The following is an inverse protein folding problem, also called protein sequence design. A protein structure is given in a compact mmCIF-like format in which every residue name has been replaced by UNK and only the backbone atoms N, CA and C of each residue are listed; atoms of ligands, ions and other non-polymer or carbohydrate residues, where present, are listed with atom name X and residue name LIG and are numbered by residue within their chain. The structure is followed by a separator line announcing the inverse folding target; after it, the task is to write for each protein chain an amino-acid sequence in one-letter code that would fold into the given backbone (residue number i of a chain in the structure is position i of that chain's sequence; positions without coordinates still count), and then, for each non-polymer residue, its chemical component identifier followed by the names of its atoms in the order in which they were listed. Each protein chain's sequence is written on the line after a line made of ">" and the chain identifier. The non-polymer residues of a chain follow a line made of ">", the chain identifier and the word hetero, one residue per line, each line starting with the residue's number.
data_IF_947259350918
#
_entry.id   IF_947259350918
#
_cell.length_a   1.000
_cell.length_b   1.000
_cell.length_c   1.000
_cell.angle_alpha   90.00
_cell.angle_beta   90.00
_cell.angle_gamma   90.00
#
_symmetry.space_group_name_H-M   'P 1'
#
loop_
_entity.id
_entity.type
_entity.pdbx_description
1 polymer ?
#
# COMPACT_ATOMS: atom_id res chain seq x y z
N UNK A 1 4.00 14.22 -14.97
CA UNK A 1 5.94 14.49 -14.32
C UNK A 1 6.35 16.20 -13.92
N UNK A 2 6.58 16.16 -12.94
CA UNK A 2 6.92 17.46 -11.97
C UNK A 2 8.35 18.27 -12.65
N UNK A 3 8.05 19.19 -13.91
CA UNK A 3 9.10 19.50 -14.38
C UNK A 3 9.82 21.07 -13.78
N UNK A 4 9.56 21.67 -12.60
CA UNK A 4 9.82 22.47 -11.47
C UNK A 4 9.37 22.80 -10.18
N UNK A 5 10.13 22.69 -9.33
CA UNK A 5 10.07 23.13 -8.15
C UNK A 5 10.34 25.04 -7.57
N UNK A 6 9.94 25.42 -6.61
CA UNK A 6 9.94 26.32 -6.24
C UNK A 6 9.72 26.09 -4.56
N UNK A 7 10.86 26.08 -3.38
CA UNK A 7 12.05 26.05 -3.92
C UNK A 7 12.42 24.60 -4.05
N UNK A 8 13.65 24.90 -5.44
CA UNK A 8 14.22 23.77 -5.97
C UNK A 8 14.36 22.65 -4.68
N UNK A 9 15.20 22.84 -3.72
CA UNK A 9 15.30 21.97 -2.67
C UNK A 9 14.98 22.48 -1.30
N UNK A 10 14.88 21.31 -0.32
CA UNK A 10 14.49 22.18 1.11
C UNK A 10 15.17 21.32 1.95
N UNK A 11 15.40 21.84 3.02
CA UNK A 11 16.14 20.37 3.99
C UNK A 11 15.12 19.55 4.25
N UNK A 12 15.52 18.50 4.47
CA UNK A 12 15.19 17.00 5.36
C UNK A 12 15.71 16.26 5.58
N UNK A 13 15.25 15.00 6.21
CA UNK A 13 16.27 13.67 6.87
C UNK A 13 15.50 12.53 6.44
N UNK A 14 15.83 11.73 6.79
CA UNK A 14 15.38 10.20 6.29
C UNK A 14 15.13 9.23 8.07
N UNK A 15 14.88 8.88 8.75
CA UNK A 15 14.85 7.74 9.32
C UNK A 15 14.34 6.19 8.75
N UNK A 16 16.22 5.04 8.85
CA UNK A 16 15.78 4.13 8.11
C UNK A 16 16.00 3.05 9.33
N UNK A 17 15.48 1.98 8.85
CA UNK A 17 15.85 0.57 9.07
C UNK A 17 17.13 -0.09 8.44
N UNK A 18 16.48 -0.26 7.42
CA UNK A 18 17.60 -1.12 6.74
C UNK A 18 17.20 -1.21 4.91
N UNK A 19 17.94 -1.49 4.33
CA UNK A 19 17.92 -1.53 2.54
C UNK A 19 16.66 -2.78 2.48
N UNK A 20 16.35 -2.49 1.36
CA UNK A 20 15.28 -3.40 0.51
C UNK A 20 16.27 -4.41 -0.04
N UNK A 21 15.77 -5.35 -0.68
CA UNK A 21 16.88 -6.35 -1.31
C UNK A 21 17.42 -5.87 -2.51
N UNK A 22 17.10 -4.58 -2.94
CA UNK A 22 17.23 -3.58 -4.21
C UNK A 22 18.93 -2.44 -3.97
N UNK A 23 18.91 -2.89 -2.38
CA UNK A 23 19.95 -1.69 -1.80
C UNK A 23 19.27 -0.34 -1.70
N UNK A 24 17.62 -0.45 -1.72
CA UNK A 24 16.78 1.13 -1.76
C UNK A 24 16.46 1.21 -0.12
N UNK A 25 17.10 2.23 0.45
CA UNK A 25 16.76 2.81 1.99
C UNK A 25 15.07 2.58 2.08
N UNK A 26 14.67 2.01 3.03
CA UNK A 26 12.88 1.73 3.62
C UNK A 26 13.10 2.44 4.67
N UNK A 27 12.82 4.23 4.55
CA UNK A 27 12.58 5.24 5.11
C UNK A 27 11.68 5.97 5.30
N UNK A 28 11.45 6.07 6.59
CA UNK A 28 10.41 8.11 6.60
C UNK A 28 11.12 8.70 6.31
N UNK A 29 10.44 9.66 5.56
CA UNK A 29 11.05 11.00 4.96
C UNK A 29 10.46 12.26 6.38
N UNK A 30 11.44 13.30 6.82
CA UNK A 30 10.91 14.54 7.50
C UNK A 30 11.50 15.61 6.11
N UNK A 31 10.78 16.67 7.01
CA UNK A 31 10.79 18.11 6.61
C UNK A 31 11.96 18.82 7.80
N UNK A 32 13.07 19.77 7.02
CA UNK A 32 13.72 20.25 8.19
C UNK A 32 14.93 19.74 8.58
N UNK A 33 16.20 20.15 9.26
CA UNK A 33 16.80 19.34 9.78
C UNK A 33 16.58 18.58 11.17
N UNK A 34 17.56 17.42 11.17
CA UNK A 34 17.48 16.29 12.21
C UNK A 34 18.28 16.58 13.62
N UNK A 35 17.48 16.88 14.87
CA UNK A 35 18.09 17.28 16.23
C UNK A 35 19.18 16.30 16.64
N UNK A 36 18.96 14.98 15.81
CA UNK A 36 19.69 13.71 15.72
C UNK A 36 21.13 13.82 14.82
N UNK A 37 22.30 13.54 15.31
CA UNK A 37 23.65 13.46 14.69
C UNK A 37 23.28 12.17 13.42
N UNK A 38 23.89 12.57 12.71
CA UNK A 38 23.83 11.85 11.51
C UNK A 38 24.60 10.37 11.72
N UNK A 39 23.70 9.09 11.70
CA UNK A 39 23.75 7.22 11.56
C UNK A 39 23.53 7.56 13.48
N UNK A 40 22.83 8.33 13.73
CA UNK A 40 22.81 7.80 15.26
C UNK A 40 21.67 7.09 15.35
N UNK A 41 21.50 6.79 16.65
CA UNK A 41 19.95 5.88 17.31
C UNK A 41 18.91 6.65 17.30
N UNK A 42 17.79 6.77 16.63
CA UNK A 42 16.61 7.39 16.97
C UNK A 42 15.58 6.59 17.57
N UNK A 43 14.47 6.86 18.59
CA UNK A 43 13.76 6.23 19.46
C UNK A 43 12.55 6.77 18.28
N UNK A 44 11.97 6.02 17.35
CA UNK A 44 11.00 6.23 16.31
C UNK A 44 9.70 5.72 16.88
N UNK A 45 8.97 6.69 17.33
CA UNK A 45 7.53 6.44 18.14
C UNK A 45 6.55 7.58 17.28
N UNK A 46 5.29 7.45 18.20
CA UNK A 46 4.01 7.50 17.57
C UNK A 46 3.89 9.01 17.28
N UNK A 47 4.67 10.38 17.92
CA UNK A 47 4.79 11.58 17.63
C UNK A 47 5.27 11.96 16.76
N UNK A 48 6.93 11.19 16.81
CA UNK A 48 7.30 11.36 15.33
C UNK A 48 6.87 10.64 13.92
N UNK A 49 6.34 9.45 13.93
CA UNK A 49 5.74 9.15 13.02
C UNK A 49 5.00 10.33 12.38
N UNK A 50 4.17 11.14 13.15
CA UNK A 50 2.97 12.17 12.68
C UNK A 50 3.46 13.02 11.93
N UNK A 51 4.71 13.77 12.20
CA UNK A 51 5.93 14.49 11.64
C UNK A 51 6.69 13.58 10.05
N UNK A 52 6.22 12.57 9.62
CA UNK A 52 6.55 12.03 8.47
C UNK A 52 5.70 12.74 7.59
N UNK A 53 6.26 12.67 6.46
CA UNK A 53 5.95 13.20 4.65
C UNK A 53 4.99 11.74 4.51
N UNK A 54 5.51 10.37 4.96
CA UNK A 54 4.58 9.02 5.01
C UNK A 54 3.53 9.57 5.37
N UNK A 55 3.31 9.96 6.59
CA UNK A 55 2.01 10.11 7.41
C UNK A 55 1.09 11.14 6.82
N UNK A 56 2.36 12.25 6.41
CA UNK A 56 1.19 13.14 5.58
C UNK A 56 0.53 13.05 4.74
N UNK A 57 0.96 12.08 3.56
CA UNK A 57 0.40 11.76 2.51
C UNK A 57 -0.40 10.88 2.69
N UNK A 58 -0.58 9.80 3.72
CA UNK A 58 -1.80 8.67 4.19
C UNK A 58 -2.97 9.80 4.28
N UNK A 59 -2.58 10.61 5.70
CA UNK A 59 -3.57 11.69 6.03
C UNK A 59 -4.26 12.65 4.85
N UNK A 60 -4.19 12.91 4.10
CA UNK A 60 -4.64 13.85 2.64
C UNK A 60 -5.18 12.84 1.88
N UNK A 61 -4.95 10.81 1.86
CA UNK A 61 -5.74 10.23 1.12
C UNK A 61 -4.86 10.21 -0.21
N UNK A 62 -3.72 10.17 -0.21
CA UNK A 62 -2.75 10.23 -1.56
C UNK A 62 -1.75 9.10 -1.67
N UNK A 63 -2.18 8.41 -0.78
CA UNK A 63 -1.25 7.02 -1.18
C UNK A 63 -2.12 6.08 -0.24
N UNK A 64 -1.94 4.83 -0.58
CA UNK A 64 -2.53 3.34 0.36
C UNK A 64 -1.66 3.09 1.17
N UNK A 65 -2.15 2.97 2.42
CA UNK A 65 -1.14 2.21 3.24
C UNK A 65 -1.18 0.83 2.65
N UNK A 66 0.21 0.20 2.55
CA UNK A 66 0.60 -0.96 2.18
C UNK A 66 1.42 -1.73 3.69
N UNK A 67 1.47 -2.48 4.77
CA UNK A 67 1.61 -2.87 5.88
C UNK A 67 2.66 -4.00 5.34
N UNK A 68 4.05 -4.32 6.06
CA UNK A 68 4.77 -5.27 6.12
C UNK A 68 4.92 -5.96 7.78
N UNK A 69 5.46 -7.11 7.68
CA UNK A 69 5.44 -7.27 8.86
C UNK A 69 6.73 -6.76 9.81
N UNK A 70 8.15 -5.93 9.27
CA UNK A 70 8.97 -5.24 10.09
C UNK A 70 8.56 -3.91 10.59
N UNK A 71 7.49 -3.66 10.08
CA UNK A 71 6.74 -2.43 10.85
C UNK A 71 6.08 -2.52 12.03
N UNK A 72 6.95 -1.62 13.23
CA UNK A 72 6.14 -1.67 14.50
C UNK A 72 5.00 -1.80 14.37
N UNK A 73 4.16 -2.62 15.55
CA UNK A 73 2.61 -2.21 15.62
C UNK A 73 2.20 -0.73 16.00
N UNK A 74 2.73 -0.57 16.71
CA UNK A 74 2.33 0.99 17.52
C UNK A 74 2.39 2.16 16.20
N UNK A 75 3.25 1.64 15.52
CA UNK A 75 3.57 3.02 14.38
C UNK A 75 2.44 2.44 13.17
N UNK A 76 2.60 1.52 13.04
CA UNK A 76 1.35 0.89 11.77
C UNK A 76 -0.27 0.89 12.37
N UNK A 77 -0.37 1.15 13.38
CA UNK A 77 -1.67 1.84 14.14
C UNK A 77 -1.93 3.40 14.34
N UNK A 78 -0.89 3.90 14.11
CA UNK A 78 -0.60 5.39 13.74
C UNK A 78 -1.45 5.62 12.25
N UNK A 79 -0.64 5.17 11.81
CA UNK A 79 -1.06 5.21 10.11
C UNK A 79 -2.38 4.61 9.12
N UNK A 80 -3.21 3.10 10.72
CA UNK A 80 -4.35 2.78 9.78
C UNK A 80 -4.97 3.82 10.30
N UNK A 81 -4.75 4.31 11.68
CA UNK A 81 -6.39 5.84 12.08
C UNK A 81 -5.71 6.94 11.23
N UNK A 82 -4.71 6.81 10.24
CA UNK A 82 -4.73 8.26 9.33
C UNK A 82 -5.18 7.58 8.25
N UNK A 83 -4.89 6.62 7.81
CA UNK A 83 -6.49 5.81 6.23
C UNK A 83 -7.51 5.71 6.54
N UNK A 84 -7.77 5.73 7.76
CA UNK A 84 -9.25 5.03 8.01
C UNK A 84 -10.10 6.81 7.73
N UNK A 85 -9.60 7.85 8.41
CA UNK A 85 -9.71 9.35 8.67
C UNK A 85 -9.66 9.41 7.39
N UNK A 86 -9.02 9.43 6.68
CA UNK A 86 -9.03 10.44 5.06
C UNK A 86 -10.36 9.29 4.45
N UNK A 87 -9.86 8.13 4.16
CA UNK A 87 -11.16 7.61 3.44
C UNK A 87 -12.54 7.84 4.33
N UNK A 88 -12.57 8.07 5.56
CA UNK A 88 -14.07 8.73 5.78
C UNK A 88 -14.55 10.21 5.04
N UNK A 89 -13.32 10.80 5.34
CA UNK A 89 -13.03 12.11 4.82
C UNK A 89 -13.80 12.16 3.42
N UNK A 90 -13.41 10.96 2.39
CA UNK A 90 -13.02 11.20 1.29
C UNK A 90 -12.26 11.82 0.65
N UNK A 91 -10.74 11.92 1.16
CA UNK A 91 -9.32 12.34 0.20
C UNK A 91 -8.96 11.64 -0.48
N UNK A 92 -8.50 12.69 -1.60
CA UNK A 92 -7.59 11.99 -2.73
C UNK A 92 -8.31 10.63 -3.74
N UNK A 93 -7.60 9.88 -3.36
CA UNK A 93 -7.74 8.51 -3.95
C UNK A 93 -9.41 7.94 -3.38
N UNK A 94 -9.52 8.42 -2.16
CA UNK A 94 -10.36 7.45 -1.41
C UNK A 94 -11.97 7.96 -1.93
N UNK A 95 -11.66 8.66 -3.21
CA UNK A 95 -13.22 9.49 -3.95
C UNK A 95 -13.90 8.26 -4.95
N UNK A 96 -12.13 8.06 -5.58
CA UNK A 96 -12.52 7.16 -6.61
C UNK A 96 -12.25 5.24 -6.69
N UNK A 97 -11.67 5.14 -5.14
CA UNK A 97 -10.71 4.09 -4.88
C UNK A 97 -11.98 2.67 -5.18
N UNK A 98 -11.77 1.81 -6.37
CA UNK A 98 -12.68 0.63 -6.01
C UNK A 98 -12.19 -0.73 -5.54
N UNK A 99 -11.16 -0.35 -4.56
CA UNK A 99 -10.24 -2.15 -4.12
C UNK A 99 -11.13 -2.64 -3.17
N UNK A 100 -12.44 -1.67 -2.20
CA UNK A 100 -13.38 -2.91 -1.67
C UNK A 100 -14.87 -2.95 -2.06
N UNK A 101 -15.25 -2.01 -2.98
CA UNK A 101 -16.83 -2.11 -3.81
C UNK A 101 -16.90 -2.95 -4.66
N UNK A 102 -15.71 -3.68 -5.47
CA UNK A 102 -15.26 -3.83 -7.15
C UNK A 102 -15.76 -3.32 -7.79
N UNK A 103 -15.22 -4.09 -9.09
CA UNK A 103 -14.89 -3.81 -10.30
C UNK A 103 -15.14 -5.02 -11.20
N UNK A 104 -15.65 -5.04 -12.62
CA UNK A 104 -16.06 -5.73 -13.52
C UNK A 104 -14.28 -5.62 -14.14
N UNK A 105 -13.67 -6.51 -15.08
CA UNK A 105 -12.73 -6.51 -15.89
C UNK A 105 -13.07 -6.85 -16.90
N UNK A 106 -13.14 -6.22 -17.71
CA UNK A 106 -13.83 -6.09 -19.37
C UNK A 106 -12.72 -6.05 -20.56
N UNK A 107 -11.51 -5.34 -19.77
CA UNK A 107 -10.40 -5.25 -20.85
C UNK A 107 -9.47 -4.77 -19.90
N UNK A 108 -8.04 -4.54 -20.57
CA UNK A 108 -6.95 -4.05 -19.99
C UNK A 108 -6.83 -2.64 -19.72
N UNK A 109 -7.58 -1.91 -20.38
CA UNK A 109 -8.23 -0.10 -19.92
C UNK A 109 -8.42 -0.03 -18.96
N UNK A 110 -9.25 -0.98 -18.35
CA UNK A 110 -10.33 -1.54 -16.98
C UNK A 110 -9.06 -1.05 -15.75
N UNK A 111 -8.06 -1.47 -15.89
CA UNK A 111 -7.35 -1.26 -14.42
C UNK A 111 -6.01 -0.55 -14.94
N UNK A 112 -5.90 -0.04 -15.97
CA UNK A 112 -5.28 1.12 -16.05
C UNK A 112 -5.01 2.69 -16.45
N UNK A 113 -6.64 2.68 -16.47
CA UNK A 113 -7.59 4.41 -16.97
C UNK A 113 -8.26 4.59 -16.34
N UNK A 114 -9.21 3.51 -16.28
CA UNK A 114 -10.96 3.40 -15.54
C UNK A 114 -10.85 3.34 -13.96
N UNK A 115 -9.70 3.03 -13.28
CA UNK A 115 -10.48 2.34 -12.17
C UNK A 115 -8.87 3.04 -11.33
N UNK A 116 -9.07 3.26 -9.70
CA UNK A 116 -8.16 3.40 -8.40
C UNK A 116 -8.45 2.02 -7.53
N UNK A 117 -7.00 1.87 -7.43
CA UNK A 117 -7.40 0.70 -6.31
C UNK A 117 -5.78 0.08 -6.10
N UNK A 118 -5.83 -0.83 -5.12
CA UNK A 118 -4.63 -1.48 -3.58
C UNK A 118 -3.69 -1.90 -4.95
N UNK A 119 -1.81 -1.07 -4.61
CA UNK A 119 -1.32 -1.40 -6.08
C UNK A 119 -0.79 -2.91 -6.23
N UNK A 120 -1.17 -3.36 -4.85
CA UNK A 120 -0.80 -5.05 -4.43
C UNK A 120 -1.70 -5.95 -5.62
N UNK A 121 -2.60 -5.80 -5.72
CA UNK A 121 -3.99 -5.92 -6.53
C UNK A 121 -3.54 -6.10 -8.15
N UNK A 122 -3.53 -4.60 -8.02
CA UNK A 122 -3.35 -4.14 -9.69
C UNK A 122 -1.97 -4.86 -9.88
N UNK A 123 -0.58 -4.99 -9.53
CA UNK A 123 0.02 -5.93 -9.69
C UNK A 123 -0.06 -7.15 -9.96
N UNK A 124 -0.75 -7.83 -9.14
CA UNK A 124 -1.38 -9.43 -9.39
C UNK A 124 -2.42 -9.34 -10.38
N UNK A 125 -2.82 -8.70 -11.04
CA UNK A 125 -4.08 -8.63 -12.11
C UNK A 125 -2.97 -8.54 -13.38
N UNK A 126 -2.17 -7.43 -13.65
CA UNK A 126 -1.45 -7.09 -14.60
C UNK A 126 -0.77 -8.41 -14.79
N UNK A 127 0.32 -9.01 -13.58
CA UNK A 127 0.96 -9.99 -14.11
C UNK A 127 0.12 -11.49 -14.46
N UNK A 128 -1.47 -11.68 -14.03
CA UNK A 128 -1.98 -12.87 -14.36
C UNK A 128 -2.42 -12.54 -15.86
N UNK A 129 -2.83 -11.32 -16.34
CA UNK A 129 -2.91 -11.07 -17.72
C UNK A 129 -1.99 -11.10 -18.81
N UNK A 130 -0.81 -10.75 -18.49
CA UNK A 130 0.24 -11.07 -19.12
C UNK A 130 1.11 -12.52 -19.39
N UNK A 131 0.63 -13.28 -18.60
CA UNK A 131 0.91 -14.78 -18.53
C UNK A 131 -0.01 -15.82 -19.38
N UNK A 132 -1.71 -15.02 -19.45
CA UNK A 132 -2.92 -15.42 -19.67
C UNK A 132 -2.85 -14.77 -21.56
N UNK A 133 -1.74 -14.48 -22.18
CA UNK A 133 -1.50 -13.68 -22.89
C UNK A 133 -3.01 -12.50 -23.40
N UNK A 134 -2.93 -12.15 -22.47
CA UNK A 134 -3.86 -10.43 -22.52
C UNK A 134 -5.37 -11.05 -22.30
N UNK A 135 -5.75 -12.22 -21.72
CA UNK A 135 -7.12 -13.01 -21.68
C UNK A 135 -7.59 -11.97 -20.16
N UNK A 136 -8.24 -11.32 -20.49
CA UNK A 136 -9.45 -11.19 -19.06
C UNK A 136 -10.17 -12.18 -17.98
N UNK A 137 -10.24 -13.08 -18.55
CA UNK A 137 -11.27 -14.01 -17.97
C UNK A 137 -10.17 -14.31 -16.52
N UNK A 138 -11.03 -14.11 -15.78
CA UNK A 138 -10.65 -14.13 -14.12
C UNK A 138 -10.49 -15.70 -13.55
N UNK A 139 -11.02 -16.90 -14.01
CA UNK A 139 -11.70 -18.29 -13.71
C UNK A 139 -10.22 -18.57 -13.25
N UNK A 140 -9.04 -18.45 -13.78
CA UNK A 140 -7.90 -19.03 -13.80
C UNK A 140 -6.99 -17.99 -12.06
N UNK A 141 -7.60 -17.04 -12.21
CA UNK A 141 -7.22 -15.76 -11.16
C UNK A 141 -6.93 -16.10 -9.48
N UNK A 142 -7.80 -17.05 -9.25
CA UNK A 142 -7.60 -17.53 -7.84
C UNK A 142 -5.90 -18.62 -7.48
N UNK A 143 -6.33 -18.99 -8.24
CA UNK A 143 -5.29 -20.23 -8.28
C UNK A 143 -4.37 -19.46 -8.74
N UNK A 144 -3.62 -18.48 -9.87
CA UNK A 144 -2.58 -17.75 -9.87
C UNK A 144 -2.19 -17.41 -8.44
N UNK A 145 -3.17 -16.30 -7.82
CA UNK A 145 -2.82 -15.79 -6.61
C UNK A 145 -2.18 -16.68 -5.45
N UNK A 146 -2.59 -17.80 -5.23
CA UNK A 146 -2.53 -18.97 -4.87
C UNK A 146 -0.51 -19.52 -4.96
N UNK A 147 -0.85 -19.44 -6.43
CA UNK A 147 0.72 -20.06 -6.46
C UNK A 147 1.82 -18.88 -6.02
N UNK A 148 1.37 -17.66 -5.85
CA UNK A 148 2.36 -16.62 -6.19
C UNK A 148 2.95 -16.46 -4.77
N UNK A 149 2.16 -17.39 -3.01
CA UNK A 149 2.28 -17.30 -1.94
C UNK A 149 2.73 -15.90 -1.45
N UNK A 150 1.67 -14.88 -1.47
CA UNK A 150 2.35 -13.74 -0.58
C UNK A 150 0.75 -13.81 0.43
N UNK A 151 2.05 -14.28 1.63
CA UNK A 151 1.94 -14.37 3.07
C UNK A 151 1.06 -13.09 3.60
N UNK A 152 0.02 -13.19 4.05
CA UNK A 152 -0.07 -12.04 5.36
C UNK A 152 -0.39 -12.34 6.20
N UNK A 153 -0.72 -11.37 7.08
CA UNK A 153 -2.18 -11.30 8.88
C UNK A 153 -3.07 -10.30 8.67
N UNK A 154 -4.03 -10.78 8.61
CA UNK A 154 -5.69 -10.34 8.20
C UNK A 154 -5.31 -9.69 10.26
N UNK A 155 -5.18 -8.36 10.55
CA UNK A 155 -5.09 -7.59 11.75
C UNK A 155 -6.11 -8.02 12.46
N UNK A 156 -7.80 -7.98 12.22
CA UNK A 156 -8.99 -8.06 13.06
C UNK A 156 -9.01 -9.40 13.32
N UNK A 157 -8.47 -9.93 12.69
CA UNK A 157 -9.01 -12.03 12.98
C UNK A 157 -7.86 -12.59 13.76
N UNK A 158 -6.69 -11.59 13.40
CA UNK A 158 -5.51 -12.61 14.28
C UNK A 158 -5.14 -13.65 13.10
N UNK A 159 -5.59 -14.35 11.60
CA UNK A 159 -5.00 -14.98 10.85
C UNK A 159 -4.03 -14.57 9.89
N UNK A 160 -3.22 -15.61 10.13
CA UNK A 160 -1.95 -15.93 8.71
C UNK A 160 -2.72 -16.80 7.67
N UNK A 161 -2.29 -15.96 6.51
CA UNK A 161 -2.98 -16.51 5.54
C UNK A 161 -2.57 -16.18 3.71
N UNK A 162 -2.92 -16.43 2.99
CA UNK A 162 -2.53 -15.93 1.21
C UNK A 162 -3.34 -14.76 1.45
N UNK A 163 -2.65 -14.13 0.20
CA UNK A 163 -3.05 -12.73 -0.84
C UNK A 163 -4.55 -13.32 -1.49
N UNK A 164 -4.54 -14.21 -1.75
CA UNK A 164 -5.53 -14.90 -2.93
C UNK A 164 -6.80 -15.14 -1.21
N UNK A 165 -7.17 -15.41 -0.16
CA UNK A 165 -8.05 -15.66 0.88
C UNK A 165 -9.09 -14.21 0.72
N UNK A 166 -8.15 -13.39 0.71
CA UNK A 166 -8.87 -11.55 0.83
C UNK A 166 -9.45 -10.51 -0.20
N UNK A 167 -8.84 -11.47 -1.77
CA UNK A 167 -9.55 -10.87 -3.04
C UNK A 167 -10.68 -11.94 -3.32
N UNK A 168 -11.63 -11.09 -3.33
CA UNK A 168 -12.96 -12.26 -4.03
C UNK A 168 -13.30 -11.95 -5.79
N UNK A 169 -13.58 -13.03 -5.95
CA UNK A 169 -13.82 -13.32 -7.68
C UNK A 169 -15.09 -13.96 -7.76
N UNK A 170 -15.56 -13.14 -8.67
CA UNK A 170 -17.25 -13.56 -8.89
C UNK A 170 -17.78 -13.24 -10.37
N UNK A 171 -17.07 -13.98 -11.50
CA UNK A 171 -17.46 -14.29 -12.34
C UNK A 171 -16.53 -12.93 -12.84
N UNK A 172 -16.60 -11.88 -13.66
CA UNK A 172 -15.07 -10.64 -14.28
C UNK A 172 -15.48 -9.88 -12.89
N UNK A 173 -16.41 -9.51 -11.75
CA UNK A 173 -16.35 -8.87 -10.67
C UNK A 173 -15.03 -9.53 -9.84
N UNK A 174 -14.25 -8.54 -9.55
CA UNK A 174 -13.10 -8.81 -8.46
C UNK A 174 -13.31 -7.24 -7.30
N UNK A 175 -13.00 -7.58 -6.06
CA UNK A 175 -12.82 -6.89 -5.08
C UNK A 175 -12.08 -7.24 -3.54
N UNK A 176 -11.84 -6.61 -3.04
CA UNK A 176 -11.18 -6.47 -1.64
C UNK A 176 -11.86 -7.01 -0.79
N UNK A 177 -11.96 -8.28 0.33
CA UNK A 177 -13.19 -8.36 1.26
C UNK A 177 -12.39 -7.60 2.80
N UNK A 178 -11.29 -7.32 2.34
CA UNK A 178 -10.71 -6.35 4.17
C UNK A 178 -10.40 -5.15 3.55
N UNK A 179 -10.14 -4.04 4.18
CA UNK A 179 -9.74 -2.96 3.78
C UNK A 179 -7.83 -2.75 3.99
N UNK A 180 -7.56 -2.25 2.90
CA UNK A 180 -6.14 -2.19 2.83
C UNK A 180 -5.08 -2.16 4.27
N UNK A 181 -5.72 -1.34 5.30
CA UNK A 181 -5.13 -0.85 6.45
C UNK A 181 -5.50 -2.17 7.48
N UNK A 182 -6.09 -3.22 7.05
CA UNK A 182 -6.20 -4.38 8.07
C UNK A 182 -5.21 -5.52 7.41
N UNK A 183 -4.35 -5.28 6.48
CA UNK A 183 -3.68 -6.68 6.02
C UNK A 183 -2.09 -5.61 6.19
N UNK A 184 -1.30 -7.11 6.75
CA UNK A 184 -0.22 -6.83 7.25
C UNK A 184 0.98 -7.64 6.11
N UNK A 185 1.60 -7.98 5.12
CA UNK A 185 2.03 -8.63 4.17
C UNK A 185 3.54 -9.01 4.94
N UNK A 186 3.40 -10.61 4.62
CA UNK A 186 5.13 -11.05 5.19
C UNK A 186 5.83 -10.71 4.27
N UNK A 187 7.15 -10.36 4.77
CA UNK A 187 8.22 -10.76 3.65
C UNK A 187 8.44 -11.61 3.27
N UNK A 188 9.13 -11.83 2.58
CA UNK A 188 10.11 -13.39 1.11
C UNK A 188 10.85 -13.53 1.59
#
# INVERSE_FOLDING_TARGET
>A
MVTKAEPEQVPGFILTRFADAYGRSVAFAFKGESEAEDGSNVFFDKSLVRKSANYHLISKGLVYPTFYSKLYPDIRRQLTIAAEKSRQDQKGLWQVDQTNTGFVLETLETITDKIVMLPKLFRRLLSYLAINDGSVSLEGFSDYLKSMDDRLIILREGHVTGFDFVVEVDGQNLKLNYQPEDLVFIEK
#
